data_IF_660646758832
#
_entry.id   IF_660646758832
#
_cell.length_a   1.000
_cell.length_b   1.000
_cell.length_c   1.000
_cell.angle_alpha   90.00
_cell.angle_beta   90.00
_cell.angle_gamma   90.00
#
_symmetry.space_group_name_H-M   'P 1'
#
loop_
_entity.id
_entity.type
_entity.pdbx_description
1 polymer ?
#
# COMPACT_ATOMS: atom_id res chain seq x y z
N UNK A 1 -16.33 -8.08 -4.42
CA UNK A 1 -16.67 -6.50 -5.24
C UNK A 1 -15.44 -5.91 -4.36
N UNK A 2 -14.97 -6.26 -3.13
CA UNK A 2 -13.77 -5.21 -2.52
C UNK A 2 -12.28 -5.51 -3.43
N UNK A 3 -12.10 -6.35 -3.75
CA UNK A 3 -10.90 -6.52 -4.46
C UNK A 3 -10.74 -6.12 -5.56
N UNK A 4 -11.12 -5.95 -6.70
CA UNK A 4 -11.66 -5.20 -7.63
C UNK A 4 -11.25 -3.47 -7.42
N UNK A 5 -12.09 -3.02 -6.76
CA UNK A 5 -11.89 -1.50 -6.24
C UNK A 5 -10.93 -1.27 -5.36
N UNK A 6 -10.43 -2.16 -4.74
CA UNK A 6 -8.60 -1.51 -4.00
C UNK A 6 -7.69 -1.79 -5.04
N UNK A 7 -7.68 -2.97 -5.92
CA UNK A 7 -7.02 -2.93 -7.24
C UNK A 7 -7.23 -1.62 -8.00
N UNK A 8 -8.37 -0.86 -8.08
CA UNK A 8 -8.04 0.01 -9.23
C UNK A 8 -7.46 1.35 -8.04
N UNK A 9 -7.78 1.46 -6.78
CA UNK A 9 -7.48 2.59 -6.12
C UNK A 9 -6.03 2.49 -6.33
N UNK A 10 -5.58 0.97 -6.09
CA UNK A 10 -3.92 1.05 -5.98
C UNK A 10 -3.34 1.60 -7.47
N UNK A 11 -3.77 1.21 -8.71
CA UNK A 11 -3.67 2.00 -9.67
C UNK A 11 -3.60 3.49 -9.60
N UNK A 12 -4.82 4.20 -9.01
CA UNK A 12 -5.07 5.52 -9.13
C UNK A 12 -3.65 6.17 -8.10
N UNK A 13 -3.44 5.45 -7.31
CA UNK A 13 -2.42 5.96 -6.25
C UNK A 13 -0.93 6.18 -7.27
N UNK A 14 -0.72 4.51 -7.95
CA UNK A 14 0.25 4.70 -8.43
C UNK A 14 0.36 5.71 -9.82
N UNK A 15 -0.14 6.00 -10.18
CA UNK A 15 -0.46 6.92 -11.51
C UNK A 15 -0.38 8.56 -11.19
N UNK A 16 -0.70 8.73 -9.85
CA UNK A 16 -0.59 9.94 -8.89
C UNK A 16 0.72 10.03 -8.67
N UNK A 17 1.39 9.06 -7.36
CA UNK A 17 2.48 8.95 -6.99
C UNK A 17 3.79 9.44 -8.87
N UNK A 18 3.50 8.50 -9.48
CA UNK A 18 4.70 8.61 -11.13
C UNK A 18 4.40 10.03 -11.42
N UNK A 19 3.23 10.92 -11.66
CA UNK A 19 2.41 12.22 -11.91
C UNK A 19 3.57 13.40 -10.70
N UNK A 20 3.92 13.04 -9.68
CA UNK A 20 4.55 13.57 -8.28
C UNK A 20 6.10 13.78 -8.55
N UNK A 21 6.53 12.32 -9.10
CA UNK A 21 8.05 12.19 -9.12
C UNK A 21 8.33 13.26 -9.95
N UNK A 22 7.47 13.06 -11.31
CA UNK A 22 7.99 14.08 -12.76
C UNK A 22 8.16 15.08 -12.39
N UNK A 23 7.14 15.50 -11.69
CA UNK A 23 7.13 16.76 -11.20
C UNK A 23 8.43 17.67 -10.14
N UNK A 24 8.63 16.25 -9.83
CA UNK A 24 9.66 16.29 -8.70
C UNK A 24 11.43 16.64 -9.15
N UNK A 25 10.98 16.12 -10.60
CA UNK A 25 12.24 15.92 -11.36
C UNK A 25 12.63 17.65 -12.05
N UNK A 26 11.63 18.03 -11.99
CA UNK A 26 11.55 19.22 -12.71
C UNK A 26 11.32 20.54 -11.79
N UNK A 27 11.00 20.32 -10.67
CA UNK A 27 10.88 21.25 -9.45
C UNK A 27 11.80 21.13 -8.38
N UNK A 28 12.26 22.18 -7.68
CA UNK A 28 13.05 21.98 -6.78
C UNK A 28 12.23 20.85 -5.30
N UNK A 29 12.79 20.82 -4.49
CA UNK A 29 12.19 19.73 -3.48
C UNK A 29 11.88 21.28 -2.09
N UNK A 30 12.30 21.91 -2.15
CA UNK A 30 12.14 23.07 -1.52
C UNK A 30 11.62 24.28 -1.98
N UNK A 31 10.80 24.79 -2.01
CA UNK A 31 10.05 26.23 -2.33
C UNK A 31 10.68 27.62 -1.65
N UNK A 32 11.28 28.57 -1.72
CA UNK A 32 11.29 29.84 -1.51
C UNK A 32 10.02 30.40 -1.86
N UNK A 33 9.09 31.26 -0.59
CA UNK A 33 8.19 32.17 -0.71
C UNK A 33 8.57 33.52 -1.11
N UNK A 34 8.08 34.30 -1.39
CA UNK A 34 8.30 35.64 -1.58
C UNK A 34 9.23 36.33 -0.28
N UNK A 35 8.21 36.04 0.80
CA UNK A 35 8.75 36.56 2.18
C UNK A 35 9.81 35.95 3.07
N UNK A 36 10.08 34.99 2.27
CA UNK A 36 11.55 34.39 2.63
C UNK A 36 11.78 33.15 3.32
N UNK A 37 10.08 32.60 3.42
CA UNK A 37 9.64 31.26 4.23
C UNK A 37 10.39 30.13 3.54
N UNK A 38 10.86 29.03 3.77
CA UNK A 38 11.22 27.83 3.14
C UNK A 38 9.92 26.89 3.10
N UNK A 39 9.56 26.30 2.48
CA UNK A 39 7.77 24.96 2.01
C UNK A 39 8.71 23.65 1.69
N UNK A 40 8.42 22.91 2.12
CA UNK A 40 8.54 21.60 1.04
C UNK A 40 7.41 21.86 -0.05
N UNK A 41 8.12 21.00 -1.20
CA UNK A 41 7.17 21.10 -2.69
C UNK A 41 5.86 20.40 -2.47
N UNK A 42 4.96 20.87 -2.67
CA UNK A 42 3.52 20.37 -2.91
C UNK A 42 3.50 18.64 -3.24
N UNK A 43 4.27 18.90 -4.02
CA UNK A 43 4.54 17.49 -4.88
C UNK A 43 5.15 16.52 -3.70
N UNK A 44 5.80 16.66 -2.76
CA UNK A 44 7.09 16.04 -2.53
C UNK A 44 6.19 14.94 -1.04
N UNK A 45 4.97 16.04 -1.24
CA UNK A 45 3.76 15.41 0.07
C UNK A 45 2.83 14.41 -0.50
N UNK A 46 2.34 15.04 -2.13
CA UNK A 46 1.62 13.91 -2.54
C UNK A 46 2.33 12.54 -2.76
N UNK A 47 3.83 12.74 -3.45
CA UNK A 47 4.42 11.03 -3.46
C UNK A 47 4.62 9.97 -2.57
N UNK A 48 4.98 10.90 -1.53
CA UNK A 48 4.66 10.59 0.07
C UNK A 48 3.25 9.87 0.26
N UNK A 49 2.48 10.61 0.51
CA UNK A 49 1.03 10.18 0.52
C UNK A 49 0.29 8.96 -0.28
N UNK A 50 0.85 9.07 -1.55
CA UNK A 50 0.56 7.73 -2.57
C UNK A 50 1.52 6.94 -2.26
N UNK A 51 2.57 6.64 -1.74
CA UNK A 51 3.35 5.07 -1.59
C UNK A 51 2.92 4.80 -0.14
N UNK A 52 2.31 5.60 0.55
CA UNK A 52 1.22 4.97 1.90
C UNK A 52 0.18 4.60 1.52
N UNK A 53 -0.39 4.86 0.91
CA UNK A 53 -1.65 4.23 0.30
C UNK A 53 -1.89 3.25 -0.14
N UNK A 54 -0.70 3.36 -1.42
CA UNK A 54 0.27 2.23 -1.72
C UNK A 54 0.34 0.45 -1.23
N UNK A 55 1.05 1.27 -0.07
CA UNK A 55 1.80 0.19 0.57
C UNK A 55 0.35 -0.54 1.73
N UNK A 56 -1.12 -0.04 1.82
CA UNK A 56 -2.16 -0.03 2.83
C UNK A 56 -2.94 -0.95 1.29
N UNK A 57 -3.14 -0.55 0.63
CA UNK A 57 -3.61 -1.68 -0.96
C UNK A 57 -2.41 -3.04 -1.19
N UNK A 58 -1.96 -2.57 -1.00
CA UNK A 58 -0.75 -3.97 -0.96
C UNK A 58 -0.89 -4.90 -0.14
N UNK A 59 -1.11 -4.25 1.12
CA UNK A 59 -1.92 -5.18 2.57
C UNK A 59 -2.90 -5.71 2.55
N UNK A 60 -4.03 -5.29 1.81
CA UNK A 60 -5.71 -5.56 1.71
C UNK A 60 -5.30 -6.71 0.78
N UNK A 61 -4.88 -6.52 -0.55
CA UNK A 61 -4.62 -7.49 -1.64
C UNK A 61 -3.67 -8.71 -1.18
N UNK A 62 -2.77 -8.63 -0.14
CA UNK A 62 -2.35 -9.95 -0.04
C UNK A 62 -0.90 -10.04 -0.60
N UNK A 63 -0.72 -9.03 -0.98
CA UNK A 63 0.57 -8.51 -1.87
C UNK A 63 1.89 -8.50 -0.92
N UNK A 64 1.88 -8.32 0.67
CA UNK A 64 2.77 -8.19 1.37
C UNK A 64 2.96 -9.52 2.09
N UNK A 65 4.50 -9.95 2.72
CA UNK A 65 4.68 -10.70 3.22
C UNK A 65 4.16 -10.96 4.07
N UNK A 66 3.99 -10.07 4.79
CA UNK A 66 3.55 -9.95 6.36
C UNK A 66 1.70 -10.42 6.29
N UNK A 67 1.24 -10.17 4.93
CA UNK A 67 -0.51 -10.40 4.93
C UNK A 67 -0.28 -11.73 4.64
N UNK A 68 0.65 -12.33 3.90
CA UNK A 68 0.47 -14.00 3.82
C UNK A 68 1.30 -14.58 5.05
N UNK A 69 1.87 -14.17 5.87
CA UNK A 69 1.93 -15.18 7.24
C UNK A 69 1.12 -14.67 7.80
N UNK A 70 -0.21 -14.57 7.97
CA UNK A 70 -1.31 -14.30 8.74
C UNK A 70 -2.28 -15.13 8.37
N UNK A 71 -1.61 -16.47 7.57
CA UNK A 71 -2.53 -17.17 7.03
C UNK A 71 -2.58 -18.33 7.69
N UNK A 72 -3.57 -18.56 8.95
CA UNK A 72 -3.06 -19.53 9.57
C UNK A 72 -3.76 -21.01 9.51
N UNK A 73 -3.03 -21.71 8.99
CA UNK A 73 -3.75 -22.77 8.30
C UNK A 73 -4.72 -23.76 9.34
N UNK A 74 -5.70 -23.96 9.52
CA UNK A 74 -5.95 -24.56 10.33
C UNK A 74 -6.49 -26.46 9.89
N UNK A 75 -5.37 -27.23 10.03
CA UNK A 75 -5.13 -28.77 9.69
C UNK A 75 -6.30 -29.00 10.71
N UNK A 76 -7.53 -29.53 10.42
CA UNK A 76 -8.49 -30.20 10.93
C UNK A 76 -8.51 -31.50 11.09
N UNK A 77 -7.94 -32.18 12.05
CA UNK A 77 -7.42 -32.96 13.16
C UNK A 77 -8.04 -34.45 12.48
N UNK A 78 -7.74 -34.87 11.43
CA UNK A 78 -8.64 -35.68 10.72
C UNK A 78 -8.29 -37.17 11.49
N UNK A 79 -7.72 -37.05 12.54
CA UNK A 79 -6.99 -38.32 13.28
C UNK A 79 -7.46 -39.03 14.50
N UNK A 80 -9.76 -38.30 14.81
CA UNK A 80 -9.58 -38.64 16.02
C UNK A 80 -11.01 -39.81 15.71
N UNK A 81 -11.20 -40.34 14.80
CA UNK A 81 -12.22 -41.37 14.16
C UNK A 81 -11.81 -42.60 14.07
N UNK A 82 -10.34 -42.95 14.69
CA UNK A 82 -10.42 -45.07 14.30
C UNK A 82 -10.36 -45.31 15.98
N UNK A 83 -10.47 -44.42 16.86
CA UNK A 83 -10.40 -45.43 18.30
C UNK A 83 -11.67 -45.67 18.95
N UNK A 84 -12.64 -45.68 18.17
CA UNK A 84 -14.11 -46.11 19.29
C UNK A 84 -14.62 -47.04 18.49
N UNK A 85 -13.73 -48.30 18.01
CA UNK A 85 -14.91 -49.54 17.91
C UNK A 85 -13.54 -50.39 18.47
N UNK A 86 -13.65 -50.83 19.86
CA UNK A 86 -13.41 -52.05 20.96
C UNK A 86 -14.96 -52.22 21.32
#
# INVERSE_FOLDING_TARGET
MADRAAFAAYCQAWERWVEAEEQLQKTPMLLKTPSGYVQQSPWLSVANKQMELMARYMAELGLTPSSRSRITIQVADAAQAVGMHL
#
